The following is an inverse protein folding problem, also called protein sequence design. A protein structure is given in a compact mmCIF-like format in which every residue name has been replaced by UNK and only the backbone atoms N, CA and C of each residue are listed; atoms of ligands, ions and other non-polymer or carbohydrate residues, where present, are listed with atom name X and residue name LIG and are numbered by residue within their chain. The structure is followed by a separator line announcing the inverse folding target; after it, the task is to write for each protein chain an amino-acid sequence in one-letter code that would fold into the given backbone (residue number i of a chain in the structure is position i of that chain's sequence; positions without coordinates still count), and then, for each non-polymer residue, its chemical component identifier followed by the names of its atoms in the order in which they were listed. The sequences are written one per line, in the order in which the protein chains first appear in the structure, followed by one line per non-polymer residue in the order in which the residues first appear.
data_IF_616459098144
#
_entry.id   IF_616459098144
#
_cell.length_a   1.000
_cell.length_b   1.000
_cell.length_c   1.000
_cell.angle_alpha   90.00
_cell.angle_beta   90.00
_cell.angle_gamma   90.00
#
_symmetry.space_group_name_H-M   'P 1'
#
loop_
_entity.id
_entity.type
_entity.pdbx_description
1 polymer ?
#
# COMPACT_ATOMS: atom_id res chain seq x y z
N UNK A 1 7.99 28.06 -2.72
CA UNK A 1 6.93 27.76 -3.19
C UNK A 1 5.69 28.83 -4.22
N UNK A 2 5.83 27.64 -5.07
CA UNK A 2 4.59 28.01 -6.00
C UNK A 2 3.13 27.30 -5.95
N UNK A 3 1.82 28.32 -5.51
CA UNK A 3 0.57 27.74 -4.98
C UNK A 3 -0.09 27.95 -6.41
N UNK A 4 -0.86 26.87 -7.08
CA UNK A 4 -1.62 27.13 -8.22
C UNK A 4 -2.93 27.79 -8.14
N UNK A 5 -3.93 27.27 -6.48
CA UNK A 5 -4.65 27.80 -6.32
C UNK A 5 -5.84 27.42 -7.07
N UNK A 6 -5.84 25.41 -6.87
CA UNK A 6 -6.62 24.46 -7.74
C UNK A 6 -6.81 24.80 -9.32
N UNK A 7 -5.56 25.33 -9.42
CA UNK A 7 -5.15 25.22 -11.11
C UNK A 7 -4.36 23.82 -11.14
N UNK A 8 -4.62 23.80 -12.66
CA UNK A 8 -3.76 22.25 -13.49
C UNK A 8 -2.61 22.67 -13.70
N UNK A 9 -1.38 21.81 -13.64
CA UNK A 9 0.00 21.49 -13.48
C UNK A 9 -0.29 20.47 -15.18
N UNK A 10 -0.52 21.21 -16.23
CA UNK A 10 -0.17 20.79 -17.16
C UNK A 10 1.31 20.84 -17.87
N UNK A 11 1.93 19.77 -18.48
CA UNK A 11 3.53 19.53 -18.60
C UNK A 11 3.72 19.21 -20.09
N UNK A 12 3.67 19.94 -20.82
CA UNK A 12 3.55 19.84 -22.55
C UNK A 12 5.30 19.20 -23.39
N UNK A 13 5.48 20.01 -22.49
CA UNK A 13 7.59 20.31 -22.86
C UNK A 13 7.77 19.95 -21.83
N UNK A 14 9.32 20.63 -21.58
CA UNK A 14 10.48 20.03 -20.71
C UNK A 14 9.92 21.36 -19.43
N UNK A 15 9.35 20.08 -18.17
CA UNK A 15 9.31 21.16 -16.81
C UNK A 15 10.47 20.74 -15.74
N UNK A 16 11.69 21.22 -15.34
CA UNK A 16 12.46 20.95 -14.45
C UNK A 16 12.13 21.60 -12.64
N UNK A 17 11.75 20.94 -11.94
CA UNK A 17 11.02 21.32 -10.47
C UNK A 17 12.33 21.37 -9.53
N UNK A 18 13.13 20.91 -9.74
CA UNK A 18 14.27 21.20 -8.84
C UNK A 18 13.88 21.02 -7.18
N UNK A 19 14.08 22.02 -6.47
CA UNK A 19 13.64 22.06 -5.36
C UNK A 19 12.47 22.51 -4.51
N UNK A 20 11.72 22.89 -5.83
CA UNK A 20 10.52 23.71 -5.58
C UNK A 20 9.26 22.76 -5.01
N UNK A 21 8.58 23.37 -4.06
CA UNK A 21 7.06 23.13 -3.52
C UNK A 21 5.72 23.01 -4.18
N UNK A 22 5.11 22.78 -5.34
CA UNK A 22 4.06 23.18 -6.06
C UNK A 22 2.71 23.11 -4.90
N UNK A 23 1.99 23.81 -4.76
CA UNK A 23 1.18 23.79 -4.08
C UNK A 23 0.06 23.67 -4.41
N UNK A 24 -1.56 22.94 -4.29
CA UNK A 24 -2.71 23.32 -4.52
C UNK A 24 -3.04 23.44 -5.77
N UNK A 25 -2.05 22.26 -6.60
CA UNK A 25 -2.38 21.60 -7.60
C UNK A 25 -3.94 21.12 -7.68
N UNK A 26 -4.56 21.39 -8.67
CA UNK A 26 -5.74 20.64 -8.81
C UNK A 26 -5.28 19.03 -9.45
N UNK A 27 -4.97 19.35 -10.82
CA UNK A 27 -4.65 17.53 -11.64
C UNK A 27 -2.83 18.13 -12.07
N UNK A 28 -2.32 16.99 -12.09
CA UNK A 28 -1.00 16.55 -12.75
C UNK A 28 -1.03 15.95 -14.10
N UNK A 29 -0.56 16.48 -15.11
CA UNK A 29 -1.15 15.76 -16.39
C UNK A 29 0.62 16.10 -16.54
N UNK A 30 1.47 15.27 -17.18
CA UNK A 30 2.32 15.08 -18.01
C UNK A 30 1.98 14.32 -19.66
N UNK A 31 1.92 15.25 -20.62
CA UNK A 31 1.71 14.65 -22.08
C UNK A 31 2.25 14.01 -22.43
N UNK A 32 1.75 13.77 -23.34
CA UNK A 32 2.63 12.37 -24.50
C UNK A 32 3.99 13.33 -24.40
N UNK A 33 4.36 14.09 -25.01
CA UNK A 33 5.86 14.77 -25.30
C UNK A 33 6.37 15.45 -24.21
N UNK A 34 6.05 15.52 -22.63
CA UNK A 34 5.94 15.98 -21.85
C UNK A 34 6.90 15.37 -21.07
N UNK A 35 8.02 15.72 -20.01
CA UNK A 35 9.25 15.77 -19.87
C UNK A 35 9.09 16.70 -18.32
N UNK A 36 8.98 15.94 -16.99
CA UNK A 36 8.94 16.50 -15.89
C UNK A 36 9.82 15.97 -15.44
N UNK A 37 11.10 16.68 -14.74
CA UNK A 37 12.20 16.01 -14.32
C UNK A 37 11.81 16.75 -12.60
N UNK A 38 11.47 15.98 -12.05
CA UNK A 38 10.79 16.57 -9.88
C UNK A 38 12.22 16.56 -9.72
N UNK A 39 13.40 16.54 -9.68
CA UNK A 39 14.89 16.58 -8.78
C UNK A 39 14.13 16.69 -7.54
N UNK A 40 14.34 17.16 -6.08
CA UNK A 40 13.70 16.98 -5.02
C UNK A 40 12.72 18.06 -4.11
N UNK A 41 11.34 17.70 -5.70
CA UNK A 41 11.02 19.01 -5.27
C UNK A 41 9.60 18.01 -5.27
N UNK A 42 8.75 18.84 -4.00
CA UNK A 42 7.25 18.43 -3.42
C UNK A 42 6.10 19.01 -4.30
N UNK A 43 5.21 17.93 -5.11
CA UNK A 43 4.19 18.34 -6.19
C UNK A 43 3.04 17.58 -4.70
N UNK A 44 2.41 18.84 -4.55
CA UNK A 44 0.88 18.57 -3.37
C UNK A 44 -0.09 18.87 -4.25
N UNK A 45 -1.27 17.66 -4.92
CA UNK A 45 -2.78 17.80 -5.57
C UNK A 45 -3.45 17.30 -4.79
N UNK A 46 -4.62 17.82 -5.37
CA UNK A 46 -6.04 17.44 -4.58
C UNK A 46 -6.55 15.83 -5.66
N UNK A 47 -6.64 16.64 -7.00
CA UNK A 47 -7.11 15.24 -8.46
C UNK A 47 -6.10 14.41 -8.70
N UNK A 48 -6.51 14.36 -9.78
CA UNK A 48 -5.55 13.30 -10.99
C UNK A 48 -4.28 13.46 -10.83
N UNK A 49 -3.78 12.22 -11.24
CA UNK A 49 -2.11 11.98 -12.10
C UNK A 49 -2.39 11.19 -13.27
N UNK A 50 -2.25 11.55 -14.40
CA UNK A 50 -1.63 11.63 -15.56
C UNK A 50 -0.43 11.52 -16.11
N UNK A 51 0.07 10.53 -16.63
CA UNK A 51 1.46 9.97 -16.87
C UNK A 51 1.66 9.55 -18.38
N UNK A 52 1.26 10.03 -19.20
CA UNK A 52 0.83 9.83 -20.99
C UNK A 52 2.85 9.92 -21.24
N UNK A 53 3.12 11.02 -20.71
CA UNK A 53 4.57 11.21 -20.98
C UNK A 53 6.20 10.64 -19.79
N UNK A 54 6.82 11.78 -19.47
CA UNK A 54 8.06 10.97 -18.48
C UNK A 54 8.24 11.64 -17.68
N UNK A 55 7.88 11.58 -16.34
CA UNK A 55 8.36 11.84 -15.02
C UNK A 55 9.98 11.04 -14.84
N UNK A 56 10.52 11.98 -14.67
CA UNK A 56 11.72 11.90 -13.85
C UNK A 56 11.82 11.76 -12.63
N UNK A 57 11.47 11.00 -11.82
CA UNK A 57 11.36 11.21 -10.08
C UNK A 57 12.16 11.96 -9.43
N UNK A 58 13.62 11.74 -9.53
CA UNK A 58 14.72 12.12 -8.78
C UNK A 58 14.35 11.25 -7.39
N UNK A 59 14.44 12.22 -6.42
CA UNK A 59 14.09 11.91 -5.40
C UNK A 59 12.71 12.85 -4.55
N UNK A 60 12.05 13.24 -5.43
CA UNK A 60 10.82 13.60 -5.67
C UNK A 60 9.48 13.14 -4.81
N UNK A 61 8.72 14.01 -4.28
CA UNK A 61 7.54 13.57 -3.96
C UNK A 61 6.22 14.33 -4.30
N UNK A 62 5.31 13.11 -4.68
CA UNK A 62 3.80 13.43 -5.57
C UNK A 62 2.93 13.66 -4.19
N UNK A 63 1.94 13.88 -3.37
CA UNK A 63 1.33 14.10 -2.70
C UNK A 63 0.33 14.23 -2.68
N UNK A 64 -0.46 13.98 -2.38
CA UNK A 64 -2.40 13.68 -2.88
C UNK A 64 -3.26 13.54 -2.08
N UNK A 65 -3.49 15.06 -1.50
CA UNK A 65 -4.26 15.19 -0.49
C UNK A 65 -5.74 15.61 -0.63
N UNK A 66 -6.59 16.10 0.21
CA UNK A 66 -7.80 16.84 0.26
C UNK A 66 -8.05 18.38 -0.27
N UNK A 67 -6.56 18.69 -1.07
CA UNK A 67 -6.95 19.74 -1.18
C UNK A 67 -7.91 19.76 -2.25
N UNK A 68 -8.28 21.22 -2.63
CA UNK A 68 -9.07 21.36 -4.10
C UNK A 68 -10.36 20.44 -3.85
N UNK A 69 -10.79 20.00 -2.67
CA UNK A 69 -12.15 19.04 -2.38
C UNK A 69 -12.43 18.24 -3.13
N UNK A 70 -11.45 17.97 -4.01
CA UNK A 70 -11.77 16.58 -4.75
C UNK A 70 -11.96 15.20 -3.58
N UNK A 71 -12.93 14.39 -3.76
CA UNK A 71 -13.58 13.74 -3.16
C UNK A 71 -12.65 11.69 -3.43
N UNK A 72 -12.54 12.16 -5.12
CA UNK A 72 -11.40 11.16 -5.56
C UNK A 72 -10.14 11.69 -6.54
N UNK A 73 -9.43 10.45 -6.70
CA UNK A 73 -8.24 11.20 -7.04
C UNK A 73 -7.60 9.76 -8.06
N UNK A 74 -7.69 10.04 -9.43
CA UNK A 74 -6.95 8.66 -10.37
C UNK A 74 -5.80 9.14 -10.46
N UNK A 75 -5.36 7.60 -10.38
CA UNK A 75 -3.44 7.63 -10.90
C UNK A 75 -3.42 6.74 -12.34
N UNK A 76 -3.26 7.60 -13.53
CA UNK A 76 -3.45 6.71 -14.81
C UNK A 76 -1.93 7.09 -15.47
N UNK A 77 -1.99 6.00 -16.72
CA UNK A 77 -0.79 5.53 -17.01
C UNK A 77 0.21 4.69 -16.27
N UNK A 78 1.55 4.58 -17.01
CA UNK A 78 2.40 3.88 -16.32
C UNK A 78 3.09 4.49 -15.45
N UNK A 79 2.53 4.89 -14.24
CA UNK A 79 2.88 6.23 -13.42
C UNK A 79 3.70 5.93 -12.56
N UNK A 80 5.14 6.50 -12.46
CA UNK A 80 6.39 6.16 -11.72
C UNK A 80 6.64 7.59 -11.11
N UNK A 81 6.60 7.42 -9.48
CA UNK A 81 7.39 7.66 -8.43
C UNK A 81 8.06 7.16 -7.85
N UNK A 82 9.58 8.24 -7.17
CA UNK A 82 9.96 8.07 -5.86
C UNK A 82 8.82 7.95 -4.63
N UNK A 83 8.84 8.99 -4.50
CA UNK A 83 7.97 8.58 -3.19
C UNK A 83 6.48 9.12 -3.60
N UNK A 84 5.48 8.50 -3.15
CA UNK A 84 4.30 8.74 -3.58
C UNK A 84 2.97 8.78 -1.73
N UNK A 85 2.87 10.00 -1.54
CA UNK A 85 2.10 10.37 -0.27
C UNK A 85 0.71 10.64 -0.81
N UNK A 86 -0.21 9.48 -0.21
CA UNK A 86 -2.32 9.66 -0.34
C UNK A 86 -2.52 9.80 1.27
N UNK A 87 -2.31 11.16 1.80
CA UNK A 87 -3.24 11.25 2.85
C UNK A 87 -4.38 11.92 3.13
N UNK A 88 -5.88 11.44 3.28
CA UNK A 88 -6.54 12.10 3.45
C UNK A 88 -7.55 11.85 4.85
N UNK A 89 -8.29 12.80 5.45
CA UNK A 89 -8.79 12.91 6.80
C UNK A 89 -10.28 12.67 5.94
N UNK A 90 -10.61 13.03 4.93
CA UNK A 90 -12.20 13.16 4.37
C UNK A 90 -11.98 11.64 3.66
N UNK A 91 -11.52 10.35 3.33
CA UNK A 91 -11.22 9.48 2.84
C UNK A 91 -12.29 9.28 1.12
N UNK A 92 -11.36 9.86 0.51
CA UNK A 92 -10.39 10.21 -0.21
C UNK A 92 -10.50 8.84 -1.13
N UNK A 93 -11.20 9.05 -2.39
CA UNK A 93 -11.26 7.22 -3.53
C UNK A 93 -10.07 7.36 -4.20
N UNK A 94 -8.74 7.17 -3.73
CA UNK A 94 -7.77 6.56 -4.61
C UNK A 94 -7.79 5.61 -5.80
N UNK A 95 -7.50 5.76 -7.15
CA UNK A 95 -8.49 4.93 -8.07
C UNK A 95 -7.05 4.64 -8.94
N UNK A 96 -6.22 3.53 -9.18
CA UNK A 96 -5.61 3.25 -9.82
C UNK A 96 -6.11 2.46 -11.43
N UNK A 97 -5.49 2.84 -12.38
CA UNK A 97 -6.03 2.01 -14.08
C UNK A 97 -5.71 1.10 -14.15
N UNK A 98 -6.91 -0.22 -14.02
CA UNK A 98 -6.79 -1.58 -14.26
C UNK A 98 -5.90 -1.91 -15.03
N UNK A 99 -5.68 -3.31 -14.54
CA UNK A 99 -3.90 -4.27 -15.04
C UNK A 99 -2.68 -2.91 -15.54
N UNK A 100 -2.74 -2.13 -14.83
CA UNK A 100 -1.43 -1.12 -15.18
C UNK A 100 -1.12 -1.11 -13.56
N UNK A 101 0.73 -0.68 -13.74
CA UNK A 101 1.33 -0.65 -12.48
C UNK A 101 1.62 0.77 -11.97
N UNK A 102 1.52 1.08 -10.96
CA UNK A 102 1.69 2.20 -10.72
C UNK A 102 3.23 1.73 -9.75
N UNK A 103 4.21 2.77 -10.26
CA UNK A 103 5.47 2.19 -9.36
C UNK A 103 6.17 3.35 -8.51
N UNK A 104 6.60 3.05 -6.98
CA UNK A 104 6.88 3.84 -6.26
C UNK A 104 8.41 3.05 -6.05
N UNK A 105 9.69 3.96 -5.95
CA UNK A 105 10.63 3.46 -5.53
C UNK A 105 11.58 3.86 -4.36
N UNK A 106 10.70 4.53 -3.97
CA UNK A 106 10.86 5.16 -2.35
C UNK A 106 9.92 4.76 -1.43
N UNK A 107 9.63 5.44 -0.73
CA UNK A 107 8.38 5.57 0.38
C UNK A 107 7.28 5.68 -0.17
N UNK A 108 6.05 5.11 0.02
CA UNK A 108 4.80 4.27 -0.27
C UNK A 108 4.35 4.78 1.10
N UNK A 109 3.76 6.07 1.23
CA UNK A 109 2.55 6.66 2.50
C UNK A 109 1.04 6.37 2.19
N UNK A 110 0.22 5.75 2.59
CA UNK A 110 -1.06 5.47 2.70
C UNK A 110 -1.61 5.86 3.72
N UNK A 111 -2.75 6.86 3.87
CA UNK A 111 -3.20 7.06 5.37
C UNK A 111 -4.67 7.93 5.08
N UNK A 112 -5.41 6.94 5.57
CA UNK A 112 -6.80 8.05 6.12
C UNK A 112 -6.97 8.30 7.65
N UNK A 113 -8.24 8.47 8.13
CA UNK A 113 -8.62 8.52 9.83
C UNK A 113 -9.11 7.66 10.08
N UNK A 114 -9.57 7.57 11.52
CA UNK A 114 -10.66 6.94 11.99
C UNK A 114 -11.97 7.56 11.53
N UNK A 115 -12.70 6.47 11.10
CA UNK A 115 -13.82 6.46 10.49
C UNK A 115 -14.39 7.12 9.11
N UNK A 116 -13.15 7.67 8.48
CA UNK A 116 -12.60 7.81 7.03
C UNK A 116 -11.71 6.87 6.25
N UNK A 117 -11.41 5.78 6.19
CA UNK A 117 -10.31 5.13 5.15
C UNK A 117 -10.13 5.43 4.18
N UNK A 118 -8.94 5.93 3.87
CA UNK A 118 -8.45 6.20 2.54
C UNK A 118 -9.08 4.81 1.55
N UNK A 119 -9.87 5.23 0.71
CA UNK A 119 -10.26 3.81 -0.68
C UNK A 119 -9.33 3.48 -1.34
N UNK A 120 -9.23 2.51 -1.13
CA UNK A 120 -7.84 2.38 -2.54
C UNK A 120 -8.82 1.42 -3.65
N UNK A 121 -8.65 1.43 -4.90
CA UNK A 121 -9.92 0.79 -5.73
C UNK A 121 -8.70 0.57 -7.23
N UNK A 122 -9.09 -0.38 -8.24
CA UNK A 122 -8.86 -0.56 -9.18
C UNK A 122 -9.74 0.64 -10.38
N UNK A 123 -9.83 0.65 -11.61
CA UNK A 123 -10.70 1.67 -12.00
C UNK A 123 -11.79 0.74 -12.57
N UNK A 124 -11.33 -0.42 -12.53
CA UNK A 124 -12.72 -1.63 -13.36
C UNK A 124 -12.66 -3.18 -12.15
N UNK A 125 -13.71 -2.70 -11.68
CA UNK A 125 -14.34 -3.69 -10.63
C UNK A 125 -13.89 -5.41 -11.10
N UNK A 126 -13.33 -6.48 -9.82
CA UNK A 126 -13.03 -7.41 -10.66
C UNK A 126 -11.50 -7.72 -11.36
N UNK A 127 -10.81 -6.20 -12.29
CA UNK A 127 -9.37 -6.10 -12.19
C UNK A 127 -8.92 -5.81 -11.59
N UNK A 128 -7.21 -6.34 -11.14
CA UNK A 128 -6.54 -5.76 -10.29
C UNK A 128 -5.71 -4.82 -10.89
N UNK A 129 -5.57 -3.43 -10.33
CA UNK A 129 -4.41 -3.01 -10.37
C UNK A 129 -3.23 -3.34 -9.64
N UNK A 130 -2.47 -2.57 -10.28
CA UNK A 130 -1.27 -3.21 -9.37
C UNK A 130 0.16 -1.96 -8.76
N UNK A 131 0.51 -2.03 -8.01
CA UNK A 131 1.14 -1.55 -7.29
C UNK A 131 2.79 -1.98 -7.06
N UNK A 132 3.60 -1.64 -7.64
CA UNK A 132 5.00 -1.83 -7.19
C UNK A 132 6.04 -0.95 -6.53
N UNK A 133 5.86 -1.21 -5.08
CA UNK A 133 6.37 -0.60 -3.88
C UNK A 133 7.87 -1.17 -3.37
N UNK A 134 8.65 -0.28 -2.50
CA UNK A 134 9.72 -1.02 -1.93
C UNK A 134 9.45 -1.37 -0.37
N UNK A 135 10.28 -1.88 0.17
CA UNK A 135 9.92 -1.77 1.62
C UNK A 135 9.81 -0.87 2.60
N UNK A 136 10.21 0.52 2.15
CA UNK A 136 9.82 1.74 3.03
C UNK A 136 8.28 2.23 2.63
N UNK A 137 7.60 1.68 3.40
CA UNK A 137 6.22 1.99 3.48
C UNK A 137 5.18 2.33 5.05
N UNK A 138 4.23 3.49 5.20
CA UNK A 138 3.67 3.92 5.71
C UNK A 138 2.03 3.54 5.78
N UNK A 139 1.47 2.75 5.96
CA UNK A 139 0.03 2.17 5.66
C UNK A 139 -0.77 2.26 6.90
N UNK A 140 -1.78 2.82 7.11
CA UNK A 140 -2.95 3.25 7.99
C UNK A 140 -4.23 3.71 7.80
N UNK A 141 -5.63 3.06 8.03
CA UNK A 141 -6.58 3.64 7.83
C UNK A 141 -6.87 3.28 6.45
N UNK A 142 -6.51 2.48 5.57
CA UNK A 142 -6.72 1.80 4.43
C UNK A 142 -7.41 0.51 4.03
N UNK A 143 -8.89 1.22 3.23
CA UNK A 143 -9.15 0.72 2.77
C UNK A 143 -8.99 -0.12 1.23
N UNK A 144 -8.71 -1.32 0.86
CA UNK A 144 -7.66 -1.54 -0.68
C UNK A 144 -9.20 -2.39 -0.87
N UNK A 145 -9.34 -2.49 -2.10
CA UNK A 145 -10.34 -3.36 -2.89
C UNK A 145 -9.51 -3.74 -4.27
N UNK A 146 -9.65 -4.77 -5.18
CA UNK A 146 -9.19 -5.02 -6.52
C UNK A 146 -7.62 -4.70 -6.69
N UNK A 147 -6.75 -4.97 -6.15
CA UNK A 147 -5.47 -4.50 -5.92
C UNK A 147 -4.31 -5.22 -5.45
N UNK A 148 -2.97 -5.33 -6.45
CA UNK A 148 -1.81 -6.80 -6.26
C UNK A 148 -1.08 -5.55 -6.03
N UNK A 149 0.12 -6.06 -4.96
CA UNK A 149 1.60 -5.55 -4.70
C UNK A 149 2.01 -6.95 -5.88
N UNK A 150 2.98 -5.99 -6.55
CA UNK A 150 4.04 -6.83 -7.60
C UNK A 150 5.83 -6.56 -6.96
N UNK A 151 5.93 -5.98 -5.94
CA UNK A 151 6.52 -5.88 -5.67
C UNK A 151 7.09 -6.09 -3.75
N UNK A 152 7.52 -5.19 -3.09
CA UNK A 152 7.31 -5.36 -1.87
C UNK A 152 5.90 -5.95 -1.47
N UNK A 153 5.62 -6.94 -0.39
CA UNK A 153 4.49 -6.99 -0.07
C UNK A 153 3.83 -5.82 0.96
N UNK A 154 2.62 -5.54 1.22
CA UNK A 154 2.32 -3.87 1.62
C UNK A 154 1.72 -4.44 2.59
N UNK A 155 2.12 -3.62 3.66
CA UNK A 155 1.64 -3.79 5.18
C UNK A 155 1.53 -5.28 5.67
N UNK A 156 2.52 -5.95 5.62
CA UNK A 156 2.78 -7.48 5.84
C UNK A 156 1.88 -7.61 7.31
N UNK A 157 0.72 -8.14 7.77
CA UNK A 157 0.03 -8.57 8.79
C UNK A 157 -1.67 -8.63 8.94
N UNK A 158 -2.27 -8.61 9.83
CA UNK A 158 -3.62 -8.48 9.71
C UNK A 158 -3.80 -6.99 9.61
N UNK A 159 -4.75 -6.73 8.71
CA UNK A 159 -5.86 -5.57 8.00
C UNK A 159 -6.02 -4.30 9.65
N UNK A 160 -6.25 -5.36 10.52
CA UNK A 160 -6.63 -4.48 12.14
C UNK A 160 -5.39 -4.08 12.70
N UNK A 161 -4.03 -4.58 12.78
CA UNK A 161 -3.20 -4.24 13.03
C UNK A 161 -2.56 -2.54 12.36
N UNK A 162 -2.92 -2.41 11.44
CA UNK A 162 -2.98 -1.23 10.33
C UNK A 162 -4.42 -0.38 10.50
N UNK A 163 -5.28 -0.53 11.48
CA UNK A 163 -6.92 -0.10 11.50
C UNK A 163 -7.48 -0.10 9.70
N UNK A 164 -7.06 -1.07 8.94
CA UNK A 164 -7.25 -1.39 7.61
C UNK A 164 -8.55 -2.27 7.26
N UNK A 165 -8.70 -2.02 6.23
CA UNK A 165 -9.82 -3.20 5.72
C UNK A 165 -9.26 -3.78 4.52
N UNK A 166 -9.30 -5.20 4.43
CA UNK A 166 -9.26 -5.67 3.15
C UNK A 166 -10.21 -6.27 2.68
N UNK A 167 -10.68 -5.64 1.30
CA UNK A 167 -12.20 -5.91 0.81
C UNK A 167 -11.48 -7.24 -0.21
N UNK A 168 -12.59 -7.15 -1.19
CA UNK A 168 -12.22 -8.55 -2.23
C UNK A 168 -10.91 -8.26 -3.18
N UNK A 169 -10.45 -8.75 -3.88
CA UNK A 169 -9.57 -9.27 -5.17
C UNK A 169 -8.07 -8.73 -4.76
N UNK A 170 -7.83 -9.12 -3.45
CA UNK A 170 -6.25 -8.13 -2.91
C UNK A 170 -5.56 -9.43 -2.55
N UNK A 171 -3.85 -9.10 -3.29
CA UNK A 171 -3.01 -9.70 -3.72
C UNK A 171 -1.89 -9.29 -2.92
N UNK A 172 -0.84 -9.81 -1.73
CA UNK A 172 0.27 -9.66 -1.18
C UNK A 172 0.15 -8.23 -0.99
N UNK A 173 -0.90 -8.42 -0.16
CA UNK A 173 -1.31 -7.10 0.58
C UNK A 173 -1.79 -7.63 1.90
N UNK A 174 -1.52 -7.36 3.26
CA UNK A 174 -1.97 -7.32 4.54
C UNK A 174 -1.62 -8.90 4.79
N UNK A 175 -2.86 -10.00 5.24
CA UNK A 175 -2.18 -11.29 5.63
C UNK A 175 -2.47 -12.10 4.35
N UNK A 176 -2.73 -11.29 3.22
CA UNK A 176 -2.46 -12.43 1.53
C UNK A 176 -1.43 -12.40 1.18
N UNK A 177 -1.43 -13.71 0.29
CA UNK A 177 -0.13 -14.05 -0.62
C UNK A 177 -0.49 -13.50 -1.60
N UNK A 178 0.58 -13.76 -2.68
CA UNK A 178 0.45 -13.84 -4.30
C UNK A 178 -0.77 -14.43 -5.01
N UNK A 179 -1.41 -15.18 -4.16
CA UNK A 179 -2.63 -15.98 -4.63
C UNK A 179 -3.49 -15.24 -4.37
N UNK A 180 -3.68 -14.78 -3.69
CA UNK A 180 -5.00 -13.77 -2.69
C UNK A 180 -5.56 -14.48 -1.30
N UNK A 181 -4.70 -15.87 -1.52
CA UNK A 181 -5.45 -16.38 -0.43
C UNK A 181 -4.69 -15.92 1.28
N UNK A 182 -5.62 -15.95 2.23
CA UNK A 182 -5.44 -15.90 3.37
C UNK A 182 -4.23 -16.49 3.98
N UNK A 183 -2.77 -15.48 4.45
CA UNK A 183 -1.88 -16.62 4.86
C UNK A 183 -2.02 -16.39 6.12
N UNK A 184 -3.05 -15.77 6.95
CA UNK A 184 -3.69 -15.93 8.31
C UNK A 184 -2.90 -17.69 8.65
N UNK A 185 -1.75 -17.03 9.88
CA UNK A 185 -1.04 -18.16 10.20
C UNK A 185 -2.21 -19.22 11.24
N UNK A 186 -2.27 -20.52 10.20
CA UNK A 186 -2.83 -21.96 10.62
C UNK A 186 -2.74 -21.87 11.89
N UNK A 187 -3.85 -21.42 13.08
CA UNK A 187 -3.52 -21.32 14.46
C UNK A 187 -2.36 -22.52 14.44
N UNK A 188 -1.37 -22.80 15.22
CA UNK A 188 -0.92 -23.60 15.85
C UNK A 188 -1.75 -24.02 17.02
N UNK A 189 -2.74 -25.02 16.90
CA UNK A 189 -2.97 -25.01 18.44
C UNK A 189 -2.73 -25.04 19.48
N UNK A 190 -2.48 -24.11 20.28
CA UNK A 190 -2.12 -24.08 21.51
C UNK A 190 -2.41 -25.57 22.25
N UNK A 191 -1.82 -26.21 22.37
CA UNK A 191 -2.16 -27.41 23.36
C UNK A 191 -2.98 -26.33 24.38
N UNK A 192 -3.68 -26.64 24.85
CA UNK A 192 -4.45 -26.16 26.41
C UNK A 192 -3.51 -26.45 27.61
N UNK A 193 -3.73 -26.11 28.70
CA UNK A 193 -2.50 -26.15 29.51
C UNK A 193 -2.44 -27.65 30.22
N UNK A 194 -4.29 -28.03 30.15
CA UNK A 194 -4.52 -29.43 30.25
C UNK A 194 -3.77 -30.29 29.45
N UNK A 195 -4.15 -30.23 27.83
CA UNK A 195 -3.27 -31.18 27.04
C UNK A 195 -1.80 -30.64 26.98
N UNK A 196 -0.73 -29.92 27.57
CA UNK A 196 0.43 -30.18 28.17
C UNK A 196 0.49 -31.05 29.10
N UNK A 197 -0.49 -30.33 30.42
CA UNK A 197 -0.12 -31.55 31.43
C UNK A 197 -0.67 -32.92 31.17
N UNK A 198 -1.31 -33.43 30.01
CA UNK A 198 -1.29 -34.57 29.72
C UNK A 198 -0.49 -35.35 28.82
N UNK A 199 0.07 -34.54 28.16
CA UNK A 199 1.17 -35.16 27.57
C UNK A 199 2.72 -35.34 28.13
N UNK A 200 2.95 -33.98 29.32
CA UNK A 200 3.67 -34.52 30.67
C UNK A 200 3.49 -35.58 31.29
N UNK A 201 2.37 -36.19 31.63
CA UNK A 201 1.67 -37.20 32.32
C UNK A 201 1.97 -38.62 31.52
N UNK A 202 1.73 -38.81 30.59
CA UNK A 202 2.11 -40.01 29.47
C UNK A 202 3.87 -40.02 29.13
N UNK A 203 4.20 -39.19 29.17
CA UNK A 203 5.61 -39.34 29.46
C UNK A 203 6.73 -39.66 30.45
N UNK A 204 5.95 -38.92 31.80
CA UNK A 204 6.41 -39.95 32.73
C UNK A 204 6.13 -41.51 33.28
N UNK A 205 4.92 -41.61 32.75
CA UNK A 205 4.57 -43.18 32.63
C UNK A 205 5.31 -43.92 31.69
N UNK A 206 5.87 -43.49 30.56
CA UNK A 206 6.44 -44.27 29.65
C UNK A 206 7.89 -44.69 30.72
N UNK A 207 8.31 -43.54 31.08
CA UNK A 207 9.69 -43.46 31.91
C UNK A 207 9.88 -44.42 32.82
N UNK A 208 8.52 -44.46 33.95
CA UNK A 208 8.54 -45.45 34.67
C UNK A 208 8.66 -46.59 34.61
N UNK A 209 7.39 -46.88 33.27
CA UNK A 209 7.57 -48.60 32.95
C UNK A 209 9.08 -49.10 32.36
N UNK A 210 9.99 -48.01 31.56
CA UNK A 210 11.05 -48.49 31.34
C UNK A 210 12.12 -48.80 32.39
N UNK A 211 12.26 -47.97 33.28
CA UNK A 211 12.86 -48.24 34.43
C UNK A 211 12.23 -49.28 35.65
N UNK A 212 11.47 -49.63 35.34
CA UNK A 212 11.21 -50.73 36.72
C UNK A 212 11.63 -52.29 35.24
N UNK A 213 11.44 -52.17 33.81
CA UNK A 213 11.87 -52.87 33.35
C UNK A 213 13.48 -53.21 33.52
N UNK A 214 14.38 -52.05 33.37
CA UNK A 214 15.97 -52.39 33.09
C UNK A 214 16.68 -52.66 35.00
N UNK A 215 15.68 -52.77 35.63
CA UNK A 215 16.11 -53.59 36.79
C UNK A 215 15.31 -54.98 36.97
N UNK A 216 14.88 -55.35 36.43
CA UNK A 216 14.38 -56.91 36.40
C UNK A 216 15.23 -57.85 35.31
N UNK A 217 16.47 -57.40 35.48
CA UNK A 217 18.10 -58.39 35.09
C UNK A 217 18.86 -58.00 35.79
#
# INVERSE_FOLDING_TARGET
MVNLGCADLQVDGALHAQTVELADVDNLAVGAAGVLDGGSARIALGGDVSQSGTLIPGSSTVAITDTCGNTESRVSGNATFHDLSVISTAGKKLVLEAGQTTTVSGMLTLQGVDGHLLQVRSSVPGTTARIAASTQQSIQFVDVADNRAVGAHIAPGYPSQYKSVAGSNVFSWFDYDESGQSISAKRIPTLSGWALAAVALLLAGVGVVRTRRARSH
#
